data_IF_594258569591
#
_entry.id   IF_594258569591
#
_cell.length_a   1.000
_cell.length_b   1.000
_cell.length_c   1.000
_cell.angle_alpha   90.00
_cell.angle_beta   90.00
_cell.angle_gamma   90.00
#
_symmetry.space_group_name_H-M   'P 1'
#
loop_
_entity.id
_entity.type
_entity.pdbx_description
1 polymer ?
#
# COMPACT_ATOMS: atom_id res chain seq x y z
N UNK A 1 -0.94 15.83 -59.81
CA UNK A 1 0.19 16.86 -58.75
C UNK A 1 0.38 15.72 -58.11
N UNK A 2 0.96 14.93 -57.48
CA UNK A 2 1.68 13.63 -57.04
C UNK A 2 2.38 14.36 -55.92
N UNK A 3 2.15 14.24 -54.75
CA UNK A 3 2.93 14.37 -53.69
C UNK A 3 3.46 13.35 -52.88
N UNK A 4 4.74 12.42 -53.02
CA UNK A 4 5.30 11.44 -52.49
C UNK A 4 5.97 11.84 -51.19
N UNK A 5 5.57 11.53 -49.72
CA UNK A 5 6.09 11.68 -48.98
C UNK A 5 6.61 10.85 -48.54
N UNK A 6 8.11 10.93 -48.40
CA UNK A 6 9.47 9.44 -48.10
C UNK A 6 9.52 9.72 -46.73
N UNK A 7 9.17 8.50 -46.28
CA UNK A 7 9.13 8.43 -44.54
C UNK A 7 10.53 7.73 -44.47
N UNK A 8 11.71 8.40 -43.96
CA UNK A 8 13.18 7.80 -43.84
C UNK A 8 12.87 7.13 -42.43
N UNK A 9 13.53 6.07 -42.60
CA UNK A 9 13.68 5.25 -41.74
C UNK A 9 15.04 4.94 -41.25
N UNK A 10 15.28 5.84 -39.50
CA UNK A 10 16.54 5.86 -39.25
C UNK A 10 16.37 4.66 -38.64
N UNK A 11 17.84 3.91 -38.83
CA UNK A 11 18.15 2.82 -38.67
C UNK A 11 19.22 3.37 -37.36
N UNK A 12 18.99 2.98 -36.16
CA UNK A 12 20.17 3.14 -34.96
C UNK A 12 21.04 2.14 -34.56
N UNK A 13 21.89 2.13 -35.10
CA UNK A 13 23.13 0.75 -34.92
C UNK A 13 23.28 0.79 -33.98
N UNK A 14 23.65 -0.69 -33.31
CA UNK A 14 23.36 -1.15 -31.93
C UNK A 14 24.36 -0.87 -31.10
N UNK A 15 24.40 -0.34 -30.34
CA UNK A 15 25.96 -0.03 -29.04
C UNK A 15 25.66 -0.94 -28.33
N UNK A 16 26.80 -2.08 -28.18
CA UNK A 16 26.84 -3.26 -27.05
C UNK A 16 26.86 -1.93 -25.64
N UNK A 17 25.87 -2.60 -24.79
CA UNK A 17 26.27 -2.17 -23.46
C UNK A 17 27.21 -3.23 -22.79
N UNK A 18 28.51 -2.56 -22.40
CA UNK A 18 29.12 -3.20 -21.63
C UNK A 18 28.43 -3.00 -20.19
N UNK A 19 28.15 -4.71 -19.62
CA UNK A 19 28.08 -4.71 -18.44
C UNK A 19 29.07 -4.38 -17.48
N UNK A 20 28.71 -3.13 -16.62
CA UNK A 20 29.74 -3.06 -15.78
C UNK A 20 29.07 -3.31 -14.51
N UNK A 21 29.73 -4.02 -13.89
CA UNK A 21 29.67 -4.64 -12.32
C UNK A 21 29.27 -3.55 -11.26
N UNK A 22 28.00 -3.18 -11.29
CA UNK A 22 27.93 -2.42 -10.03
C UNK A 22 27.74 -2.94 -9.07
N UNK A 23 28.84 -2.61 -7.98
CA UNK A 23 28.57 -2.88 -6.23
C UNK A 23 27.84 -2.14 -5.90
N UNK A 24 26.62 -3.06 -6.21
CA UNK A 24 25.22 -2.16 -4.94
C UNK A 24 24.48 -3.46 -4.06
N UNK A 25 24.94 -3.08 -2.74
CA UNK A 25 24.28 -3.70 -1.90
C UNK A 25 22.69 -4.02 -2.02
N UNK A 26 21.83 -3.51 -2.53
CA UNK A 26 20.82 -3.93 -2.91
C UNK A 26 20.35 -4.83 -4.00
N UNK A 27 21.39 -5.45 -4.14
CA UNK A 27 21.33 -6.72 -5.28
C UNK A 27 20.16 -8.11 -4.64
N UNK A 28 21.13 -8.09 -3.76
CA UNK A 28 20.47 -9.48 -2.54
C UNK A 28 19.08 -9.23 -1.77
N UNK A 29 18.45 -8.11 -1.44
CA UNK A 29 17.21 -8.01 -1.10
C UNK A 29 16.18 -8.67 -1.69
N UNK A 30 15.34 -9.68 -0.45
CA UNK A 30 14.29 -10.69 -0.81
C UNK A 30 13.30 -9.78 -1.36
N UNK A 31 13.15 -8.66 -1.38
CA UNK A 31 11.78 -7.52 -1.98
C UNK A 31 12.47 -6.60 -2.50
N UNK A 32 12.11 -6.34 -4.10
CA UNK A 32 12.47 -5.10 -4.78
C UNK A 32 11.04 -4.32 -4.93
N UNK A 33 10.87 -3.06 -4.71
CA UNK A 33 9.90 -2.19 -4.86
C UNK A 33 10.30 -0.85 -5.83
N UNK A 34 9.50 -0.83 -6.64
CA UNK A 34 9.77 0.81 -7.28
C UNK A 34 9.04 0.84 -8.93
N UNK A 35 8.75 1.83 -9.58
CA UNK A 35 8.46 1.80 -10.83
C UNK A 35 8.94 1.69 -11.57
N UNK A 36 8.41 0.71 -12.85
CA UNK A 36 9.21 0.03 -14.30
C UNK A 36 9.59 1.48 -14.78
N UNK A 37 10.83 1.72 -15.07
CA UNK A 37 11.58 2.63 -16.21
C UNK A 37 12.25 2.30 -17.59
N UNK A 38 11.91 0.44 -17.82
CA UNK A 38 12.47 0.21 -19.23
C UNK A 38 12.12 -1.50 -19.01
N UNK A 39 11.71 -1.82 -19.87
CA UNK A 39 11.33 -3.29 -20.26
C UNK A 39 11.79 -3.78 -21.70
N UNK A 40 12.85 -5.05 -21.10
CA UNK A 40 13.53 -5.30 -22.41
C UNK A 40 12.69 -5.89 -23.73
N UNK A 41 12.97 -5.36 -25.14
CA UNK A 41 12.00 -6.37 -26.22
C UNK A 41 11.44 -7.31 -25.96
N UNK A 42 12.15 -8.45 -25.27
CA UNK A 42 11.48 -9.68 -25.50
C UNK A 42 10.51 -9.80 -23.91
N UNK A 43 10.51 -9.11 -23.38
CA UNK A 43 9.21 -8.77 -22.09
C UNK A 43 9.92 -9.45 -20.81
N UNK A 44 11.13 -10.32 -20.67
CA UNK A 44 11.51 -10.60 -19.70
C UNK A 44 12.24 -9.93 -18.72
N UNK A 45 13.02 -8.82 -19.07
CA UNK A 45 13.79 -7.56 -18.09
C UNK A 45 12.58 -6.97 -17.46
N UNK A 46 12.30 -6.29 -16.81
CA UNK A 46 12.19 -5.55 -16.08
C UNK A 46 13.02 -4.34 -15.16
N UNK A 47 13.40 -3.30 -15.92
CA UNK A 47 14.41 -2.08 -15.07
C UNK A 47 13.44 -1.43 -13.96
N UNK A 48 13.50 -1.38 -12.28
CA UNK A 48 12.79 -0.68 -12.14
C UNK A 48 13.54 0.41 -10.97
N UNK A 49 13.12 1.47 -11.04
CA UNK A 49 13.96 2.47 -10.15
C UNK A 49 13.60 1.99 -8.86
N UNK A 50 14.13 1.86 -7.70
CA UNK A 50 14.30 1.71 -6.14
C UNK A 50 14.57 3.04 -5.20
N UNK A 51 14.39 3.11 -4.33
CA UNK A 51 14.53 4.32 -3.29
C UNK A 51 15.71 5.01 -3.31
N UNK A 52 16.38 5.81 -3.72
CA UNK A 52 17.80 6.65 -3.58
C UNK A 52 18.17 6.50 -5.08
N UNK A 53 17.32 6.36 -5.62
CA UNK A 53 17.44 6.42 -7.65
C UNK A 53 18.57 4.97 -8.00
N UNK A 54 18.01 4.24 -7.22
CA UNK A 54 19.11 2.75 -7.28
C UNK A 54 18.02 2.08 -8.91
N UNK A 55 18.83 2.01 -10.13
CA UNK A 55 18.22 0.72 -11.08
C UNK A 55 17.94 -0.18 -10.30
N UNK A 56 17.38 -1.07 -10.51
CA UNK A 56 17.46 -2.97 -10.39
C UNK A 56 17.03 -3.36 -11.47
N UNK A 57 17.73 -4.35 -12.23
CA UNK A 57 16.74 -5.45 -13.63
C UNK A 57 16.20 -6.53 -12.87
N UNK A 58 15.14 -6.76 -12.89
CA UNK A 58 14.36 -8.03 -12.58
C UNK A 58 14.01 -8.80 -13.74
N UNK A 59 14.74 -10.12 -14.26
CA UNK A 59 15.24 -11.02 -14.50
C UNK A 59 13.40 -11.77 -14.24
N UNK A 60 12.27 -11.67 -15.57
CA UNK A 60 11.60 -12.63 -15.26
C UNK A 60 11.64 -14.20 -16.20
N UNK A 61 11.23 -15.10 -15.17
CA UNK A 61 11.57 -16.51 -15.77
C UNK A 61 10.15 -16.86 -16.07
N UNK A 62 10.02 -17.84 -16.73
CA UNK A 62 8.85 -18.66 -17.39
C UNK A 62 8.19 -19.19 -15.94
N UNK A 63 8.73 -19.72 -14.41
CA UNK A 63 8.36 -19.61 -13.42
C UNK A 63 7.85 -18.26 -12.70
N UNK A 64 8.18 -17.12 -13.16
CA UNK A 64 7.89 -16.05 -12.38
C UNK A 64 6.30 -15.59 -12.18
N UNK A 65 5.55 -15.26 -11.40
CA UNK A 65 4.70 -15.48 -11.30
C UNK A 65 3.64 -13.79 -11.72
N UNK A 66 3.12 -13.10 -12.35
CA UNK A 66 2.92 -11.84 -13.01
C UNK A 66 1.38 -11.66 -12.04
N UNK A 67 1.57 -10.67 -11.03
CA UNK A 67 -0.43 -10.64 -10.33
C UNK A 67 -0.57 -9.11 -11.07
N UNK A 68 -1.33 -9.16 -11.42
CA UNK A 68 -1.84 -7.52 -11.61
C UNK A 68 -2.87 -6.89 -10.72
N UNK A 69 -2.65 -5.88 -9.89
CA UNK A 69 -3.40 -5.41 -8.88
C UNK A 69 -4.46 -4.21 -9.13
N UNK A 70 -5.65 -4.44 -9.11
CA UNK A 70 -6.55 -3.55 -9.44
C UNK A 70 -7.07 -2.94 -10.57
N UNK A 71 -6.42 -3.83 -11.75
CA UNK A 71 -6.74 -3.61 -12.88
C UNK A 71 -7.52 -4.56 -13.69
N UNK A 72 -8.86 -4.67 -13.98
CA UNK A 72 -9.51 -5.32 -15.18
C UNK A 72 -8.81 -6.35 -16.18
N UNK A 73 -9.32 -7.30 -16.35
CA UNK A 73 -9.06 -8.41 -17.13
C UNK A 73 -8.28 -7.72 -18.65
N UNK A 74 -9.21 -7.04 -18.69
CA UNK A 74 -8.70 -6.46 -19.99
C UNK A 74 -7.75 -5.32 -20.47
N UNK A 75 -7.31 -4.65 -19.56
CA UNK A 75 -6.05 -4.08 -19.18
C UNK A 75 -4.82 -4.64 -18.39
N UNK A 76 -4.36 -5.80 -18.26
CA UNK A 76 -3.32 -6.23 -17.68
C UNK A 76 -2.41 -6.68 -18.28
N UNK A 77 -1.05 -5.71 -18.55
CA UNK A 77 0.02 -5.35 -19.46
C UNK A 77 0.79 -5.13 -18.30
N UNK A 78 1.98 -5.56 -18.92
CA UNK A 78 3.18 -4.49 -18.31
C UNK A 78 3.59 -3.52 -19.14
N UNK A 79 3.76 -2.51 -18.69
CA UNK A 79 4.21 -0.76 -19.19
C UNK A 79 4.93 -0.30 -18.10
N UNK A 80 5.87 0.72 -18.89
CA UNK A 80 6.72 1.51 -18.03
C UNK A 80 5.95 2.62 -17.55
N UNK A 81 6.29 3.03 -16.14
CA UNK A 81 5.90 3.89 -15.21
C UNK A 81 4.44 2.92 -14.12
N UNK A 82 4.55 1.49 -14.32
CA UNK A 82 3.52 0.60 -13.68
C UNK A 82 4.52 0.26 -12.14
N UNK A 83 3.74 0.88 -11.30
CA UNK A 83 4.52 0.17 -9.62
C UNK A 83 4.67 -0.96 -9.54
N UNK A 84 5.82 -1.69 -9.04
CA UNK A 84 6.52 -2.96 -9.10
C UNK A 84 6.14 -3.21 -7.66
N UNK A 85 6.00 -4.61 -7.26
CA UNK A 85 6.44 -5.02 -5.87
C UNK A 85 7.03 -6.29 -6.47
N UNK A 86 8.46 -6.95 -6.17
CA UNK A 86 8.69 -8.26 -6.75
C UNK A 86 9.43 -8.88 -5.45
N UNK A 87 9.19 -10.22 -5.43
CA UNK A 87 9.62 -11.06 -4.49
C UNK A 87 10.64 -11.79 -5.33
N UNK A 88 11.92 -11.72 -4.73
CA UNK A 88 13.28 -12.24 -5.39
C UNK A 88 14.02 -13.38 -3.99
N UNK A 89 14.05 -14.62 -4.94
CA UNK A 89 14.61 -15.69 -3.81
C UNK A 89 16.24 -16.31 -4.00
N UNK A 90 17.11 -16.29 -3.86
CA UNK A 90 18.13 -16.62 -4.80
C UNK A 90 18.89 -16.15 -6.03
N UNK A 91 18.64 -14.61 -6.25
CA UNK A 91 18.56 -14.08 -7.33
C UNK A 91 17.60 -14.25 -8.43
N UNK A 92 16.53 -14.65 -8.11
CA UNK A 92 15.40 -15.00 -9.06
C UNK A 92 14.17 -14.56 -8.88
N UNK A 93 13.53 -13.96 -9.75
CA UNK A 93 11.96 -12.97 -9.45
C UNK A 93 11.28 -14.67 -9.21
N UNK A 94 10.37 -14.68 -8.06
CA UNK A 94 9.23 -15.43 -8.12
C UNK A 94 8.13 -14.97 -8.24
N UNK A 95 7.39 -13.51 -8.22
CA UNK A 95 6.23 -13.11 -8.15
C UNK A 95 6.67 -11.34 -8.44
N UNK A 96 5.79 -11.19 -8.92
CA UNK A 96 6.01 -9.55 -9.34
C UNK A 96 4.45 -9.13 -9.07
N UNK A 97 3.98 -8.12 -8.34
CA UNK A 97 2.75 -7.58 -8.06
C UNK A 97 2.81 -6.42 -8.95
N UNK A 98 2.10 -6.20 -9.76
CA UNK A 98 1.92 -4.92 -10.86
C UNK A 98 0.57 -3.87 -10.53
N UNK A 99 1.32 -2.70 -10.57
CA UNK A 99 -0.10 -2.12 -10.13
C UNK A 99 -0.05 -0.50 -11.21
N UNK A 100 -0.92 0.17 -11.74
CA UNK A 100 -0.71 1.48 -12.15
C UNK A 100 -0.25 2.54 -11.61
N UNK A 101 0.35 3.53 -12.37
CA UNK A 101 1.07 4.61 -11.42
C UNK A 101 -0.07 5.23 -10.30
N UNK A 102 0.60 4.94 -8.98
CA UNK A 102 -0.51 6.08 -8.28
C UNK A 102 -0.09 7.00 -8.67
N UNK A 103 -0.72 8.15 -8.49
CA UNK A 103 -0.44 9.42 -8.47
C UNK A 103 -0.07 9.93 -7.39
N UNK A 104 -0.33 11.56 -6.94
CA UNK A 104 -0.06 11.92 -5.00
C UNK A 104 -1.53 11.65 -4.95
N UNK A 105 -1.26 11.24 -3.55
CA UNK A 105 -2.50 10.90 -2.65
C UNK A 105 -3.17 12.15 -2.20
N UNK A 106 -4.09 12.60 -2.90
CA UNK A 106 -5.07 13.32 -2.54
C UNK A 106 -5.37 13.98 -1.00
N UNK A 107 -4.69 14.43 -0.44
CA UNK A 107 -4.71 15.25 0.87
C UNK A 107 -6.36 15.52 1.20
N UNK A 108 -6.44 14.03 1.82
CA UNK A 108 -8.28 13.84 2.06
C UNK A 108 -8.91 14.72 3.40
N UNK A 109 -7.91 15.53 3.73
CA UNK A 109 -8.86 16.25 5.48
C UNK A 109 -8.78 15.72 6.52
N UNK A 110 -9.29 15.85 7.66
CA UNK A 110 -9.48 15.18 8.51
C UNK A 110 -10.82 14.75 8.71
N UNK A 111 -11.45 15.01 7.77
CA UNK A 111 -13.13 14.54 7.51
C UNK A 111 -13.75 13.20 6.64
N UNK A 112 -12.67 12.62 6.42
CA UNK A 112 -12.53 11.23 6.21
C UNK A 112 -13.05 10.33 6.94
N UNK A 113 -12.40 10.81 8.30
CA UNK A 113 -12.45 9.65 9.40
C UNK A 113 -14.28 9.38 10.26
N UNK A 114 -15.23 10.33 9.44
CA UNK A 114 -16.92 10.67 9.74
C UNK A 114 -17.69 10.02 8.39
N UNK A 115 -16.70 9.87 7.50
CA UNK A 115 -17.32 9.00 6.24
C UNK A 115 -17.83 7.49 6.31
N UNK A 116 -18.96 7.30 5.95
CA UNK A 116 -19.53 5.71 5.75
C UNK A 116 -18.81 5.27 4.84
N UNK A 117 -18.98 3.85 4.41
CA UNK A 117 -18.32 3.27 3.64
C UNK A 117 -18.56 3.43 1.84
N UNK A 118 -20.10 3.67 2.13
CA UNK A 118 -20.38 4.58 0.77
C UNK A 118 -20.47 6.02 0.57
N UNK A 119 -20.17 6.76 1.21
CA UNK A 119 -19.53 8.20 1.27
C UNK A 119 -18.07 8.20 0.99
N UNK A 120 -17.74 7.22 0.99
CA UNK A 120 -16.19 7.02 0.77
C UNK A 120 -16.19 6.91 -0.38
N UNK A 121 -17.37 5.48 -1.58
CA UNK A 121 -17.03 4.96 -2.41
C UNK A 121 -17.39 6.05 -3.07
N UNK A 122 -18.33 6.72 -3.14
CA UNK A 122 -18.65 7.99 -4.05
C UNK A 122 -18.02 9.08 -4.14
N UNK A 123 -16.86 9.27 -2.94
CA UNK A 123 -16.34 10.26 -3.25
C UNK A 123 -14.75 9.79 -4.14
N UNK A 124 -14.53 8.70 -3.77
CA UNK A 124 -13.13 8.02 -3.85
C UNK A 124 -12.92 7.34 -5.55
N UNK A 125 -14.54 6.52 -6.21
CA UNK A 125 -14.50 6.14 -7.44
C UNK A 125 -14.77 7.65 -8.30
N UNK A 126 -13.71 8.22 -8.96
CA UNK A 126 -13.25 8.98 -9.64
C UNK A 126 -13.59 8.73 -10.94
N UNK A 127 -13.74 7.41 -11.42
CA UNK A 127 -14.05 7.15 -12.81
C UNK A 127 -15.93 7.05 -13.19
N UNK A 128 -16.33 6.16 -12.16
CA UNK A 128 -17.70 6.11 -11.88
C UNK A 128 -18.09 4.52 -12.11
N UNK A 129 -17.00 3.56 -12.10
CA UNK A 129 -16.97 2.24 -12.48
C UNK A 129 -17.44 1.01 -11.85
N UNK A 130 -18.01 1.59 -10.58
CA UNK A 130 -19.08 1.07 -9.52
C UNK A 130 -18.01 0.53 -7.96
N UNK A 131 -17.00 0.33 -8.25
CA UNK A 131 -15.84 0.23 -7.21
C UNK A 131 -14.27 1.19 -6.98
N UNK A 132 -13.94 0.48 -6.46
CA UNK A 132 -12.34 1.54 -6.12
C UNK A 132 -11.16 0.57 -6.87
N UNK A 133 -11.02 1.40 -7.85
CA UNK A 133 -9.33 0.17 -8.14
C UNK A 133 -8.14 0.26 -6.89
N UNK A 134 -7.71 -0.07 -7.40
CA UNK A 134 -5.91 -0.06 -6.69
C UNK A 134 -5.28 1.34 -6.15
N UNK A 135 -5.74 2.35 -7.55
CA UNK A 135 -4.79 3.86 -7.25
C UNK A 135 -6.01 5.08 -6.71
N UNK A 136 -7.32 4.41 -6.78
CA UNK A 136 -8.36 5.64 -5.90
C UNK A 136 -8.29 4.57 -4.78
N UNK A 137 -7.94 2.89 -4.21
CA UNK A 137 -8.14 3.07 -3.23
C UNK A 137 -6.72 3.39 -2.29
N UNK A 138 -5.90 3.41 -2.65
CA UNK A 138 -4.50 4.15 -2.65
C UNK A 138 -4.41 5.10 -1.96
N UNK A 139 -5.20 6.47 -2.88
CA UNK A 139 -4.96 7.96 -2.91
C UNK A 139 -6.19 8.18 -1.51
N UNK A 140 -6.78 7.24 -0.72
CA UNK A 140 -7.76 7.05 0.09
C UNK A 140 -7.53 6.55 1.39
N UNK A 141 -6.73 5.51 1.36
CA UNK A 141 -6.82 4.91 2.53
C UNK A 141 -4.84 4.66 2.69
N UNK A 142 -3.89 5.66 2.13
CA UNK A 142 -2.57 5.86 2.18
C UNK A 142 -1.87 4.69 2.13
N UNK A 143 -2.26 3.30 1.82
CA UNK A 143 -1.64 2.13 1.64
C UNK A 143 0.24 2.27 1.36
N UNK A 144 1.09 2.18 2.30
CA UNK A 144 2.68 2.17 1.51
C UNK A 144 2.44 0.80 0.44
N UNK A 145 3.35 1.67 -0.84
CA UNK A 145 4.21 0.57 -1.32
C UNK A 145 3.96 -0.72 -1.29
N UNK A 146 4.61 -1.19 -0.28
CA UNK A 146 4.99 -2.22 0.36
C UNK A 146 3.87 -3.04 0.92
N UNK A 147 2.70 -2.74 0.91
CA UNK A 147 1.43 -3.54 2.09
C UNK A 147 0.24 -3.26 1.03
N UNK A 148 -0.07 -2.40 0.86
CA UNK A 148 -1.44 -1.85 -0.28
C UNK A 148 -1.52 -2.83 -1.05
N UNK A 149 -0.56 -3.31 -1.96
CA UNK A 149 -1.03 -4.39 -3.14
C UNK A 149 -1.06 -5.61 -2.53
N UNK A 150 -0.74 -5.88 -1.49
CA UNK A 150 -1.83 -7.38 -0.53
C UNK A 150 -2.48 -6.94 0.06
N UNK A 151 -3.20 -5.44 1.03
CA UNK A 151 -4.07 -5.30 1.49
C UNK A 151 -5.75 -5.52 0.37
N UNK A 152 -5.16 -4.75 -0.86
CA UNK A 152 -5.70 -4.94 -1.95
C UNK A 152 -6.30 -6.05 -2.19
N UNK A 153 -5.51 -6.76 -3.04
CA UNK A 153 -5.74 -8.29 -3.23
C UNK A 153 -6.44 -9.33 -2.28
N UNK A 154 -6.16 -8.69 -0.53
CA UNK A 154 -7.11 -9.74 0.07
C UNK A 154 -8.39 -9.00 0.50
N UNK A 155 -8.98 -8.10 0.06
CA UNK A 155 -10.30 -7.29 -0.25
C UNK A 155 -10.60 -7.37 -1.26
N UNK A 156 -10.85 -7.66 -2.46
CA UNK A 156 -10.82 -7.92 -3.91
C UNK A 156 -11.18 -9.59 -4.06
N UNK A 157 -11.97 -9.72 -3.86
CA UNK A 157 -12.32 -11.29 -3.38
C UNK A 157 -12.79 -12.11 -4.66
N UNK A 158 -13.58 -11.21 -6.11
CA UNK A 158 -13.66 -11.37 -6.85
C UNK A 158 -12.77 -11.69 -8.31
N UNK A 159 -11.81 -10.79 -7.82
CA UNK A 159 -10.82 -11.22 -8.61
C UNK A 159 -11.43 -9.77 -10.18
N UNK A 160 -12.43 -9.18 -10.15
CA UNK A 160 -12.56 -8.09 -10.99
C UNK A 160 -12.04 -6.41 -11.20
N UNK A 161 -10.58 -6.44 -10.07
CA UNK A 161 -10.30 -5.46 -10.00
C UNK A 161 -10.78 -4.26 -9.45
N UNK A 162 -11.66 -4.53 -8.54
CA UNK A 162 -12.30 -3.00 -8.06
C UNK A 162 -12.47 -3.25 -6.73
N UNK A 163 -12.78 -2.66 -5.56
CA UNK A 163 -13.07 -2.74 -4.32
C UNK A 163 -14.78 -2.78 -4.80
N UNK A 164 -15.80 -3.41 -4.09
CA UNK A 164 -17.15 -2.84 -3.75
C UNK A 164 -17.30 -2.71 -2.62
N UNK A 165 -18.49 -2.23 -2.18
CA UNK A 165 -19.14 -2.36 -0.44
C UNK A 165 -18.64 -2.80 0.58
N UNK A 166 -19.19 -3.93 -0.14
CA UNK A 166 -18.24 -5.31 1.29
C UNK A 166 -16.85 -5.44 1.19
N UNK A 167 -16.46 -5.76 0.57
CA UNK A 167 -14.88 -5.55 -0.02
C UNK A 167 -14.00 -4.51 0.51
N UNK A 168 -14.86 -3.54 0.68
CA UNK A 168 -14.27 -2.03 0.90
C UNK A 168 -14.23 -2.10 2.65
N UNK A 169 -15.39 -2.82 2.88
CA UNK A 169 -16.24 -2.31 4.45
C UNK A 169 -14.84 -3.80 4.94
N UNK A 170 -14.62 -4.74 4.74
CA UNK A 170 -13.55 -5.88 5.47
C UNK A 170 -11.99 -5.03 5.17
N UNK A 171 -11.97 -4.15 4.00
CA UNK A 171 -10.81 -3.61 4.41
C UNK A 171 -10.64 -2.95 5.43
N UNK A 172 -11.20 -1.63 5.33
CA UNK A 172 -11.36 -0.59 6.37
C UNK A 172 -11.50 -1.37 8.06
N UNK A 173 -12.10 -2.36 8.02
CA UNK A 173 -11.38 -2.81 9.20
C UNK A 173 -10.36 -3.29 9.88
N UNK A 174 -9.73 -3.33 9.16
CA UNK A 174 -8.33 -3.70 9.10
C UNK A 174 -7.32 -2.37 9.66
N UNK A 175 -8.10 -0.84 8.74
CA UNK A 175 -7.39 0.18 9.24
C UNK A 175 -7.32 0.59 10.30
N UNK A 176 -5.80 0.98 11.04
CA UNK A 176 -6.81 1.71 12.91
C UNK A 176 -7.60 2.67 12.51
N UNK A 177 -6.97 4.18 12.11
CA UNK A 177 -7.84 5.45 11.60
C UNK A 177 -9.48 5.05 11.88
N UNK A 178 -9.83 4.19 10.41
CA UNK A 178 -11.23 3.88 10.37
C UNK A 178 -11.80 3.25 12.03
N UNK A 179 -10.90 2.35 12.65
CA UNK A 179 -11.40 1.53 13.55
C UNK A 179 -11.27 2.47 14.89
N UNK A 180 -10.58 3.11 15.45
CA UNK A 180 -10.56 4.22 16.08
C UNK A 180 -11.47 5.41 16.10
N UNK A 181 -11.42 5.90 15.17
CA UNK A 181 -12.44 7.03 15.02
C UNK A 181 -14.38 6.61 14.77
N UNK A 182 -14.68 5.21 15.38
CA UNK A 182 -16.16 5.06 15.18
C UNK A 182 -16.53 5.23 16.90
N UNK A 183 -15.60 5.54 17.50
CA UNK A 183 -16.24 5.52 18.92
C UNK A 183 -15.00 6.55 19.76
N UNK A 184 -15.40 7.34 20.51
CA UNK A 184 -14.74 8.52 21.55
C UNK A 184 -13.94 7.99 22.02
N UNK A 185 -12.92 8.53 22.62
CA UNK A 185 -11.64 8.08 23.37
C UNK A 185 -12.23 7.54 24.77
N UNK A 186 -12.99 8.17 25.18
CA UNK A 186 -13.78 7.78 26.89
C UNK A 186 -14.85 6.14 26.08
N UNK A 187 -15.35 6.00 25.12
CA UNK A 187 -15.89 5.14 25.08
C UNK A 187 -14.68 3.88 25.25
N UNK A 188 -13.42 4.23 24.21
CA UNK A 188 -12.51 3.13 23.84
C UNK A 188 -11.63 2.69 25.23
N UNK A 189 -11.82 3.80 26.33
CA UNK A 189 -11.37 3.48 27.61
C UNK A 189 -12.81 2.96 28.62
N UNK A 190 -13.79 3.28 28.62
CA UNK A 190 -14.73 2.85 29.11
C UNK A 190 -15.13 0.94 29.36
N UNK A 191 -15.25 0.77 27.75
CA UNK A 191 -14.88 -0.52 27.23
C UNK A 191 -13.72 -1.24 27.61
N UNK A 192 -12.62 -1.27 27.77
CA UNK A 192 -11.28 -1.42 28.15
C UNK A 192 -11.08 -1.51 29.86
N UNK A 193 -11.19 -0.98 30.56
CA UNK A 193 -11.61 -0.50 32.35
C UNK A 193 -12.67 -1.20 32.66
N UNK A 194 -12.15 -2.63 32.68
CA UNK A 194 -12.77 -4.31 32.76
C UNK A 194 -13.22 -4.02 34.29
N UNK A 195 -12.19 -3.92 35.24
CA UNK A 195 -12.69 -3.70 37.22
C UNK A 195 -13.39 -2.64 36.99
N UNK A 196 -13.15 -1.15 36.94
CA UNK A 196 -14.13 -0.32 36.65
C UNK A 196 -13.04 0.81 37.72
N UNK A 197 -11.67 0.53 37.84
CA UNK A 197 -10.53 1.10 39.10
C UNK A 197 -10.47 2.83 38.14
N UNK A 198 -10.95 2.93 36.79
CA UNK A 198 -10.41 4.33 36.58
C UNK A 198 -8.65 4.56 35.86
N UNK A 199 -8.49 3.22 35.77
CA UNK A 199 -7.10 3.11 34.81
C UNK A 199 -7.14 1.62 34.07
N UNK A 200 -5.96 1.83 32.91
CA UNK A 200 -6.20 0.55 32.28
C UNK A 200 -4.76 -0.15 32.65
N UNK A 201 -4.60 -1.29 33.20
CA UNK A 201 -3.35 -1.78 33.09
C UNK A 201 -2.95 -2.23 32.07
N UNK A 202 -1.84 -3.29 31.71
CA UNK A 202 -1.04 -3.98 30.68
C UNK A 202 -2.61 -5.14 29.91
N UNK A 203 -3.24 -5.43 30.42
CA UNK A 203 -4.02 -6.58 30.23
C UNK A 203 -5.41 -5.80 29.74
N UNK A 204 -5.62 -4.99 30.12
CA UNK A 204 -7.08 -4.23 29.54
C UNK A 204 -6.65 -3.56 28.72
N UNK A 205 -5.58 -2.63 28.94
CA UNK A 205 -5.32 -1.79 27.38
C UNK A 205 -4.97 -2.98 25.96
N UNK A 206 -4.45 -4.06 26.23
CA UNK A 206 -4.21 -5.31 24.93
C UNK A 206 -5.30 -5.33 24.39
N UNK A 207 -6.37 -5.29 25.10
CA UNK A 207 -8.16 -5.16 24.19
C UNK A 207 -8.27 -3.95 23.15
N UNK A 208 -7.77 -2.47 23.29
CA UNK A 208 -7.66 -1.65 22.42
C UNK A 208 -6.38 -1.39 21.96
N UNK A 209 -5.43 -1.93 22.29
CA UNK A 209 -3.99 -1.97 21.74
C UNK A 209 -3.94 -2.52 20.41
N UNK A 210 -3.73 -1.34 19.04
CA UNK A 210 -3.30 -1.62 17.88
C UNK A 210 -2.34 -2.63 17.93
N UNK A 211 -2.43 -3.99 17.53
CA UNK A 211 -1.33 -4.96 17.31
C UNK A 211 -1.24 -5.23 18.75
N UNK A 212 -1.73 -6.40 19.07
CA UNK A 212 -1.36 -7.06 20.19
C UNK A 212 0.39 -7.64 20.64
N UNK A 213 1.27 -7.93 19.49
CA UNK A 213 2.04 -8.62 19.63
C UNK A 213 3.36 -6.97 20.08
N UNK A 214 2.81 -6.03 19.95
CA UNK A 214 3.42 -4.65 20.46
C UNK A 214 2.74 -3.82 21.64
N UNK A 215 1.68 -4.59 22.20
CA UNK A 215 0.92 -3.68 23.27
C UNK A 215 1.98 -3.34 24.56
N UNK A 216 2.77 -4.10 25.03
CA UNK A 216 3.86 -3.85 26.04
C UNK A 216 4.89 -2.46 25.61
N UNK A 217 5.25 -2.57 24.38
CA UNK A 217 5.98 -1.34 24.11
C UNK A 217 5.28 -0.70 23.67
N UNK A 218 3.96 -0.12 23.47
CA UNK A 218 3.15 0.82 23.24
C UNK A 218 2.44 1.38 24.24
N UNK A 219 2.32 0.86 25.42
CA UNK A 219 2.03 0.80 26.58
C UNK A 219 2.60 1.83 27.66
N UNK A 220 4.39 1.17 27.36
CA UNK A 220 5.13 1.68 27.98
C UNK A 220 5.18 2.91 27.25
N UNK A 221 5.22 3.74 26.16
CA UNK A 221 5.36 4.76 25.87
C UNK A 221 4.17 5.82 26.17
N UNK A 222 2.66 5.29 25.57
CA UNK A 222 1.79 5.84 26.32
C UNK A 222 1.45 6.58 27.85
N UNK A 223 1.68 5.17 28.87
CA UNK A 223 2.34 5.06 30.35
C UNK A 223 3.60 6.73 30.06
N UNK A 224 2.87 8.18 30.05
CA UNK A 224 4.03 9.14 30.24
C UNK A 224 4.43 9.45 31.84
N UNK A 225 3.40 9.06 33.01
CA UNK A 225 3.87 9.29 33.84
C UNK A 225 4.33 8.03 34.89
N UNK A 226 4.59 7.22 34.20
CA UNK A 226 5.20 5.83 34.46
C UNK A 226 4.86 5.28 36.37
N UNK A 227 3.54 5.21 35.55
CA UNK A 227 2.77 4.85 37.24
C UNK A 227 2.54 3.45 36.84
N UNK A 228 2.81 2.97 35.87
CA UNK A 228 2.15 1.48 35.04
C UNK A 228 0.82 1.64 34.94
N UNK A 229 0.13 2.71 34.70
CA UNK A 229 -1.22 2.45 34.72
C UNK A 229 -1.89 3.46 33.24
N UNK A 230 -2.31 2.99 32.37
CA UNK A 230 -2.97 4.04 31.41
C UNK A 230 -4.34 4.91 32.48
N UNK A 231 -3.95 6.22 32.60
CA UNK A 231 -5.55 7.36 32.52
C UNK A 231 -6.16 7.68 31.29
N UNK A 232 -7.48 8.09 31.37
CA UNK A 232 -8.17 8.47 30.07
C UNK A 232 -7.50 9.81 29.05
N UNK A 233 -6.34 10.37 30.23
CA UNK A 233 -6.07 11.63 29.29
C UNK A 233 -5.08 10.55 28.27
N UNK A 234 -3.85 9.77 28.43
CA UNK A 234 -3.20 8.81 28.05
C UNK A 234 -3.46 8.05 27.25
N UNK A 235 -5.04 7.20 27.47
CA UNK A 235 -5.56 6.96 26.09
C UNK A 235 -6.04 7.89 25.03
N UNK A 236 -6.76 9.01 25.64
CA UNK A 236 -7.50 9.68 24.87
C UNK A 236 -6.11 10.29 23.86
N UNK A 237 -5.02 10.57 24.18
CA UNK A 237 -3.61 10.75 22.93
C UNK A 237 -3.29 9.78 22.46
N UNK A 238 -3.42 8.47 23.04
CA UNK A 238 -2.93 7.37 21.93
C UNK A 238 -4.22 7.10 21.08
N UNK A 239 -5.50 7.00 21.29
CA UNK A 239 -6.64 7.37 20.06
C UNK A 239 -6.18 8.31 19.39
N UNK A 240 -6.05 9.49 19.29
CA UNK A 240 -5.75 10.49 18.61
C UNK A 240 -4.65 10.24 17.96
N UNK A 241 -3.91 9.76 18.00
CA UNK A 241 -2.50 9.53 17.36
C UNK A 241 -3.06 8.67 16.58
N UNK A 242 -3.75 7.29 16.40
CA UNK A 242 -3.92 6.51 15.66
C UNK A 242 -4.59 6.84 14.54
N UNK A 243 -5.71 7.97 14.97
CA UNK A 243 -6.90 8.91 14.26
C UNK A 243 -6.04 10.05 13.02
N UNK A 244 -4.93 10.50 13.73
CA UNK A 244 -4.25 11.64 13.03
C UNK A 244 -2.81 10.48 12.50
N UNK A 245 -2.53 9.67 12.34
CA UNK A 245 -1.45 9.06 11.88
C UNK A 245 -1.79 8.40 10.35
N UNK A 246 -3.25 9.12 10.05
CA UNK A 246 -3.57 9.07 8.71
C UNK A 246 -3.38 9.98 7.95
N UNK A 247 -1.96 10.96 8.14
CA UNK A 247 -1.70 11.96 7.07
C UNK A 247 -0.26 11.58 6.53
#
# INVERSE_FOLDING_TARGET
MKIISSIAFLFLLGTSFSHAKSNSKGADSPLAIGPITAISADGKTLTILQSGEHKRDLVLSGKSELIFVGMPKSSRRLAVGHGVKASVKGGLVKSVKVTLPTGQAASLGKDRTKLSVNQILVKANENGDGGLDYVEMSRWIHHSPKHGPDSFLKADKNDDGLLDGAEMTKLLAGVSWWKYSRKSSEEWFREADANGDGVLDLNEFTTIAAGKNHAENVFKRTDRNKDKALDPKEVAKYVDQLIGSAH
#
